data_IF_321753749722
#
_entry.id   IF_321753749722
#
_cell.length_a   1.000
_cell.length_b   1.000
_cell.length_c   1.000
_cell.angle_alpha   90.00
_cell.angle_beta   90.00
_cell.angle_gamma   90.00
#
_symmetry.space_group_name_H-M   'P 1'
#
loop_
_entity.id
_entity.type
_entity.pdbx_description
1 polymer ?
#
# COMPACT_ATOMS: atom_id res chain seq x y z
N UNK A 1 1.11 17.70 12.42
CA UNK A 1 1.75 16.36 12.96
C UNK A 1 3.26 16.10 12.49
N UNK A 2 4.41 15.26 13.25
CA UNK A 2 5.70 14.93 13.07
C UNK A 2 5.57 14.03 11.54
N UNK A 3 6.10 14.97 10.78
CA UNK A 3 6.38 14.32 9.28
C UNK A 3 7.40 12.99 9.54
N UNK A 4 9.08 13.82 10.35
CA UNK A 4 9.52 12.26 10.43
C UNK A 4 8.87 11.47 10.58
N UNK A 5 8.06 11.47 12.59
CA UNK A 5 7.39 9.87 12.65
C UNK A 5 6.57 9.44 11.25
N UNK A 6 6.10 9.99 10.52
CA UNK A 6 4.39 9.72 9.59
C UNK A 6 5.85 8.82 8.07
N UNK A 7 6.98 9.45 7.93
CA UNK A 7 7.82 8.41 7.18
C UNK A 7 8.58 7.21 8.04
N UNK A 8 8.86 7.41 9.28
CA UNK A 8 9.28 6.11 9.61
C UNK A 8 7.90 4.72 9.49
N UNK A 9 6.63 5.49 9.56
CA UNK A 9 5.55 4.73 9.59
C UNK A 9 5.45 4.03 8.38
N UNK A 10 5.42 4.88 7.38
CA UNK A 10 5.54 4.26 5.66
C UNK A 10 7.11 3.27 5.46
N UNK A 11 8.56 3.51 6.29
CA UNK A 11 9.52 2.81 5.83
C UNK A 11 8.91 1.50 6.51
N UNK A 12 8.23 1.62 7.72
CA UNK A 12 7.85 -0.10 8.16
C UNK A 12 6.80 -0.44 7.77
N UNK A 13 6.04 -0.01 7.80
CA UNK A 13 4.94 -0.44 6.37
C UNK A 13 5.69 -1.07 5.50
N UNK A 14 6.65 -0.18 4.24
CA UNK A 14 7.02 -1.25 3.62
C UNK A 14 7.92 -2.26 3.40
N UNK A 15 8.85 -1.79 4.77
CA UNK A 15 9.63 -3.06 4.80
C UNK A 15 8.65 -4.55 5.29
N UNK A 16 7.89 -4.28 5.78
CA UNK A 16 6.67 -5.02 6.12
C UNK A 16 6.69 -5.77 5.38
N UNK A 17 5.70 -5.26 4.31
CA UNK A 17 4.87 -5.35 2.75
C UNK A 17 5.79 -6.71 2.03
N UNK A 18 7.03 -5.75 2.07
CA UNK A 18 8.23 -6.16 0.90
C UNK A 18 8.55 -8.02 1.96
N UNK A 19 8.57 -8.24 3.45
CA UNK A 19 9.17 -9.51 3.91
C UNK A 19 7.74 -10.54 3.93
N UNK A 20 6.61 -10.10 3.78
CA UNK A 20 4.81 -10.57 3.45
C UNK A 20 4.92 -11.27 2.26
N UNK A 21 5.47 -9.93 1.37
CA UNK A 21 5.30 -10.69 -0.31
C UNK A 21 6.73 -11.76 -0.32
N UNK A 22 7.84 -11.41 0.29
CA UNK A 22 8.79 -12.70 -0.23
C UNK A 22 8.58 -14.05 0.92
N UNK A 23 8.09 -13.67 1.83
CA UNK A 23 7.73 -14.81 2.77
C UNK A 23 6.64 -15.69 2.03
N UNK A 24 5.59 -15.02 1.36
CA UNK A 24 4.59 -15.38 0.63
C UNK A 24 5.30 -16.34 -1.10
N UNK A 25 6.18 -15.94 -1.09
CA UNK A 25 6.76 -16.50 -2.41
C UNK A 25 7.76 -17.95 -1.82
N UNK A 26 8.68 -17.50 -0.98
CA UNK A 26 9.31 -18.36 -0.40
C UNK A 26 8.56 -19.79 -0.05
N UNK A 27 7.64 -19.34 0.45
CA UNK A 27 6.37 -20.37 1.08
C UNK A 27 5.83 -21.59 0.56
N UNK A 28 5.47 -20.70 -0.89
CA UNK A 28 4.38 -21.51 -1.77
C UNK A 28 4.85 -21.74 -3.26
N UNK A 29 6.49 -21.27 -3.33
CA UNK A 29 7.72 -21.90 -4.11
C UNK A 29 6.84 -21.99 -5.28
N UNK A 30 7.15 -22.76 -6.58
CA UNK A 30 6.84 -23.30 -8.03
C UNK A 30 5.38 -23.10 -7.69
N UNK A 31 4.47 -23.59 -6.69
CA UNK A 31 3.23 -23.84 -6.62
C UNK A 31 2.34 -22.69 -6.80
N UNK A 32 3.06 -21.58 -6.14
CA UNK A 32 2.46 -20.14 -6.31
C UNK A 32 2.28 -19.27 -7.31
N UNK A 33 3.63 -20.08 -8.52
CA UNK A 33 4.13 -19.00 -9.47
C UNK A 33 2.67 -19.93 -10.53
N UNK A 34 2.46 -20.89 -10.34
CA UNK A 34 0.99 -21.10 -11.11
C UNK A 34 -0.04 -20.55 -11.14
N UNK A 35 -0.45 -19.98 -10.31
CA UNK A 35 -1.57 -19.48 -9.87
C UNK A 35 -1.66 -18.10 -10.05
N UNK A 36 -2.16 -17.37 -11.24
CA UNK A 36 -1.79 -16.33 -12.01
C UNK A 36 -2.67 -15.18 -10.51
N UNK A 37 -3.51 -15.60 -10.11
CA UNK A 37 -4.35 -14.45 -8.64
C UNK A 37 -3.47 -14.39 -7.73
N UNK A 38 -2.28 -15.62 -7.22
CA UNK A 38 -1.35 -14.94 -6.67
C UNK A 38 -0.37 -14.28 -6.96
N UNK A 39 0.45 -14.41 -7.90
CA UNK A 39 1.34 -13.63 -8.88
C UNK A 39 0.77 -12.11 -8.64
N UNK A 40 -0.15 -11.64 -8.85
CA UNK A 40 -1.17 -10.42 -9.10
C UNK A 40 -0.68 -9.88 -7.91
N UNK A 41 -1.36 -10.98 -6.73
CA UNK A 41 -1.36 -10.54 -5.56
C UNK A 41 -0.23 -10.02 -4.72
N UNK A 42 0.61 -10.75 -4.69
CA UNK A 42 2.13 -10.87 -4.70
C UNK A 42 3.06 -9.43 -5.34
N UNK A 43 2.55 -9.75 -6.14
CA UNK A 43 3.35 -8.13 -7.43
C UNK A 43 2.52 -7.06 -6.71
N UNK A 44 1.68 -6.74 -6.49
CA UNK A 44 0.67 -5.98 -5.89
C UNK A 44 0.74 -5.46 -4.52
N UNK A 45 1.83 -6.26 -3.66
CA UNK A 45 2.11 -6.11 -2.70
C UNK A 45 3.61 -5.62 -2.42
N UNK A 46 4.01 -6.46 -3.54
CA UNK A 46 5.54 -5.82 -3.30
C UNK A 46 5.94 -4.53 -3.96
N UNK A 47 4.95 -3.90 -4.53
CA UNK A 47 4.87 -2.57 -5.36
C UNK A 47 4.55 -1.66 -4.22
N UNK A 48 3.39 -1.90 -3.65
CA UNK A 48 2.56 -1.20 -2.57
C UNK A 48 3.93 -1.13 -1.28
N UNK A 49 4.38 -2.14 -1.12
CA UNK A 49 6.13 -2.12 -0.36
C UNK A 49 7.31 -0.97 -0.31
N UNK A 50 7.54 -1.29 -2.10
CA UNK A 50 8.56 -0.82 -2.69
C UNK A 50 7.88 1.26 -2.57
N UNK A 51 6.92 1.69 -3.20
CA UNK A 51 6.01 2.68 -2.86
C UNK A 51 5.88 3.39 -1.61
N UNK A 52 5.83 2.64 -0.43
CA UNK A 52 5.93 3.03 1.11
C UNK A 52 7.77 3.27 1.42
N UNK A 53 8.57 2.46 0.80
CA UNK A 53 9.98 2.84 1.15
C UNK A 53 10.55 4.08 0.40
N UNK A 54 9.78 4.11 -1.15
CA UNK A 54 10.86 5.47 -1.44
C UNK A 54 9.85 6.82 -0.92
N UNK A 55 8.63 6.25 0.05
CA UNK A 55 8.15 7.82 0.91
C UNK A 55 8.61 7.83 1.93
N UNK A 56 9.32 6.86 2.53
CA UNK A 56 10.39 7.12 3.76
C UNK A 56 11.59 7.52 3.55
N UNK A 57 12.29 7.19 2.03
CA UNK A 57 13.52 8.09 1.90
C UNK A 57 13.51 9.15 0.80
N UNK A 58 14.50 10.00 1.62
CA UNK A 58 14.70 11.14 1.44
C UNK A 58 15.41 11.23 0.16
N UNK A 59 15.18 10.57 -1.22
CA UNK A 59 15.71 10.63 -2.43
C UNK A 59 14.66 11.55 -3.02
N UNK A 60 15.42 12.16 -4.03
CA UNK A 60 15.28 13.27 -4.81
C UNK A 60 14.05 12.89 -5.39
N UNK A 61 13.84 11.70 -5.84
CA UNK A 61 11.68 11.82 -6.22
C UNK A 61 10.90 11.98 -5.19
N UNK A 62 11.20 12.05 -3.84
CA UNK A 62 10.27 12.98 -3.18
C UNK A 62 10.23 14.16 -3.15
N UNK A 63 10.78 15.31 -3.76
CA UNK A 63 11.15 16.38 -4.12
C UNK A 63 10.62 16.68 -5.04
N UNK A 64 10.17 15.79 -6.14
CA UNK A 64 9.63 15.61 -7.58
C UNK A 64 8.43 15.79 -7.44
N UNK A 65 7.78 14.34 -6.28
CA UNK A 65 6.59 13.97 -6.27
C UNK A 65 6.45 13.67 -4.55
N UNK A 66 5.59 14.56 -4.06
CA UNK A 66 5.22 14.23 -2.50
C UNK A 66 5.35 13.31 -2.04
N UNK A 67 6.22 13.05 -0.98
CA UNK A 67 6.31 11.72 -0.11
C UNK A 67 4.82 10.79 0.56
N UNK A 68 3.51 11.93 0.78
CA UNK A 68 2.28 11.66 0.65
C UNK A 68 1.65 11.00 -0.36
N UNK A 69 1.71 11.53 -1.55
CA UNK A 69 1.52 10.62 -2.72
C UNK A 69 1.78 9.47 -2.81
N UNK A 70 3.33 8.90 -2.85
CA UNK A 70 4.03 7.50 -2.78
C UNK A 70 3.74 7.12 -1.77
N UNK A 71 3.15 7.51 -0.53
CA UNK A 71 2.45 6.36 0.19
C UNK A 71 1.01 6.03 -0.07
N UNK A 72 0.38 7.35 -0.56
CA UNK A 72 -0.87 6.84 -1.21
C UNK A 72 -0.98 6.17 -2.16
N UNK A 73 -0.19 5.95 -2.90
CA UNK A 73 -0.07 4.64 -4.63
C UNK A 73 0.10 3.28 -3.48
N UNK A 74 0.87 3.43 -2.75
CA UNK A 74 1.08 2.36 -2.01
C UNK A 74 -0.07 1.67 -1.53
N UNK A 75 -1.26 2.83 -0.99
CA UNK A 75 -2.33 2.21 -0.03
C UNK A 75 -3.52 1.87 -1.34
N UNK A 76 -3.24 2.03 -2.59
CA UNK A 76 -4.16 1.81 -3.59
C UNK A 76 -3.78 0.41 -3.82
N UNK A 77 -2.50 0.54 -3.95
CA UNK A 77 -2.15 -1.07 -4.62
C UNK A 77 -2.42 -2.01 -3.31
N UNK A 78 -1.76 -1.99 -2.00
CA UNK A 78 -2.24 -2.68 -0.90
C UNK A 78 -3.63 -2.80 -0.64
N UNK A 79 -4.50 -1.95 -1.32
CA UNK A 79 -6.16 -2.19 -0.75
C UNK A 79 -6.19 -3.39 -2.45
N UNK A 80 -6.20 -2.95 -3.25
CA UNK A 80 -5.92 -4.31 -4.22
C UNK A 80 -5.70 -5.53 -4.04
N UNK A 81 -4.64 -5.40 -3.42
CA UNK A 81 -3.82 -6.77 -3.11
C UNK A 81 -4.27 -7.42 -2.29
N UNK A 82 -4.93 -6.86 -1.32
CA UNK A 82 -6.18 -7.52 -0.12
C UNK A 82 -7.33 -8.09 -0.85
N UNK A 83 -7.92 -7.19 -2.18
CA UNK A 83 -9.01 -7.57 -2.80
C UNK A 83 -8.80 -8.87 -3.49
N UNK A 84 -7.39 -9.03 -4.21
CA UNK A 84 -7.16 -10.60 -4.77
C UNK A 84 -6.86 -11.81 -3.95
N UNK A 85 -7.04 -11.33 -2.76
CA UNK A 85 -6.02 -12.40 -1.44
C UNK A 85 -7.17 -13.31 -1.21
N UNK A 86 -8.24 -13.07 -1.43
CA UNK A 86 -9.65 -14.10 -0.82
C UNK A 86 -10.59 -13.97 -2.72
N UNK A 87 -10.34 -13.95 -3.67
CA UNK A 87 -10.83 -14.08 -4.66
C UNK A 87 -11.01 -15.53 -4.85
N UNK A 88 -12.00 -16.44 -4.86
CA UNK A 88 -11.75 -17.74 -4.43
C UNK A 88 -11.84 -18.17 -3.44
N UNK A 89 -12.09 -17.91 -2.36
CA UNK A 89 -12.11 -18.77 -1.15
C UNK A 89 -13.74 -18.85 -0.72
N UNK A 90 -14.27 -20.06 -0.32
CA UNK A 90 -15.59 -19.99 0.38
C UNK A 90 -15.90 -19.20 1.49
N UNK A 91 -15.06 -18.59 1.90
CA UNK A 91 -15.58 -17.74 3.30
C UNK A 91 -15.97 -16.41 2.63
N UNK A 92 -17.09 -16.09 2.39
CA UNK A 92 -18.16 -14.64 1.81
C UNK A 92 -17.76 -13.92 3.03
N UNK A 93 -17.61 -14.07 4.56
CA UNK A 93 -17.11 -13.06 5.45
C UNK A 93 -15.84 -12.79 5.05
N UNK A 94 -14.99 -13.34 5.16
CA UNK A 94 -13.17 -12.89 4.57
C UNK A 94 -13.06 -12.25 3.38
N UNK A 95 -13.51 -12.60 2.22
CA UNK A 95 -13.94 -12.07 0.93
C UNK A 95 -14.62 -10.54 1.10
N UNK A 96 -15.58 -10.14 1.94
CA UNK A 96 -16.19 -8.84 2.39
C UNK A 96 -15.68 -8.40 3.24
N UNK A 97 -14.95 -8.44 4.26
CA UNK A 97 -14.23 -8.05 4.96
C UNK A 97 -12.42 -7.40 4.39
N UNK A 98 -12.17 -8.18 3.11
CA UNK A 98 -11.12 -7.94 3.03
C UNK A 98 -11.50 -7.09 1.69
N UNK A 99 -12.53 -7.32 0.80
CA UNK A 99 -13.16 -6.13 -0.14
C UNK A 99 -13.15 -4.63 0.78
N UNK A 100 -14.24 -4.54 1.74
CA UNK A 100 -14.18 -3.50 2.57
C UNK A 100 -13.43 -3.16 3.35
N UNK A 101 -12.04 -3.81 3.71
CA UNK A 101 -10.83 -2.88 3.77
C UNK A 101 -10.07 -2.66 2.65
N UNK A 102 -9.51 -3.23 1.73
CA UNK A 102 -9.35 -3.24 0.21
C UNK A 102 -9.55 -1.55 -0.05
N UNK A 103 -11.18 -1.68 -0.32
CA UNK A 103 -11.63 -0.57 -0.72
C UNK A 103 -11.50 0.90 0.13
N UNK A 104 -11.07 0.38 1.31
CA UNK A 104 -11.48 1.23 2.80
C UNK A 104 -9.28 2.51 2.20
N UNK A 105 -8.85 0.93 2.02
CA UNK A 105 -7.46 1.48 1.85
C UNK A 105 -7.49 2.59 0.41
N UNK A 106 -7.68 2.00 -0.72
CA UNK A 106 -7.54 2.26 -1.83
C UNK A 106 -8.13 3.87 -2.10
N UNK A 107 -9.61 3.93 -0.94
CA UNK A 107 -10.23 4.97 -1.10
C UNK A 107 -9.38 6.58 -0.21
N UNK A 108 -8.61 5.97 1.01
CA UNK A 108 -7.41 6.48 1.90
C UNK A 108 -6.33 7.01 0.94
N UNK A 109 -5.86 5.72 -0.11
CA UNK A 109 -4.67 6.33 -0.53
C UNK A 109 -5.01 7.09 -1.75
N UNK A 110 -5.92 7.10 -2.60
CA UNK A 110 -6.84 8.02 -3.66
C UNK A 110 -7.16 9.43 -3.09
N UNK A 111 -7.59 9.75 -2.06
CA UNK A 111 -7.37 11.15 -1.32
C UNK A 111 -5.86 11.40 -1.15
N UNK A 112 -5.05 10.89 -0.48
CA UNK A 112 -3.41 11.08 -0.44
C UNK A 112 -2.88 11.73 -1.79
N UNK A 113 -3.35 10.59 -2.92
CA UNK A 113 -3.11 10.81 -3.96
C UNK A 113 -3.58 12.13 -4.87
N UNK A 114 -4.70 12.51 -5.14
CA UNK A 114 -5.67 13.56 -5.76
C UNK A 114 -6.05 14.34 -5.20
N UNK A 115 -6.38 14.47 -3.63
CA UNK A 115 -7.09 15.35 -2.54
C UNK A 115 -5.47 15.72 -1.40
N UNK A 116 -4.47 15.48 -1.71
CA UNK A 116 -3.78 15.87 -1.01
C UNK A 116 -3.93 15.61 0.59
N UNK A 117 -4.86 14.72 1.14
CA UNK A 117 -5.15 14.09 2.22
C UNK A 117 -6.52 14.78 2.48
N UNK A 118 -6.99 15.97 2.23
CA UNK A 118 -7.97 16.76 2.63
C UNK A 118 -8.98 16.19 3.46
N UNK A 119 -9.53 14.69 2.89
CA UNK A 119 -10.85 14.41 3.51
C UNK A 119 -10.63 13.04 4.27
N UNK A 120 -9.30 13.02 4.24
CA UNK A 120 -8.96 11.46 5.60
C UNK A 120 -8.52 12.48 6.85
N UNK A 121 -7.28 13.31 6.54
CA UNK A 121 -6.77 13.81 7.19
C UNK A 121 -6.99 15.13 7.95
N UNK A 122 -8.25 16.20 7.55
CA UNK A 122 -9.01 17.44 7.79
C UNK A 122 -8.22 18.40 7.17
N UNK A 123 -6.97 18.14 6.95
CA UNK A 123 -5.89 19.10 6.63
C UNK A 123 -5.09 19.06 4.98
N UNK A 124 -4.98 19.85 4.28
CA UNK A 124 -4.02 19.14 2.98
C UNK A 124 -2.63 19.35 3.61
N UNK A 125 -2.03 18.24 3.13
CA UNK A 125 -0.85 17.90 3.06
C UNK A 125 0.27 19.04 2.42
N UNK A 126 -0.59 19.42 1.43
CA UNK A 126 0.55 20.84 0.58
C UNK A 126 0.71 22.14 1.37
N UNK A 127 -0.07 22.15 2.54
CA UNK A 127 -0.22 23.39 3.44
C UNK A 127 1.56 23.40 4.22
N UNK A 128 1.56 22.35 4.71
CA UNK A 128 2.59 22.38 6.02
C UNK A 128 4.12 22.47 5.34
N UNK A 129 4.65 21.82 4.22
CA UNK A 129 5.42 21.98 3.18
C UNK A 129 6.08 23.70 2.98
N UNK A 130 5.67 24.82 3.82
CA UNK A 130 6.36 25.78 2.95
C UNK A 130 7.18 26.16 4.44
#
# INVERSE_FOLDING_TARGET
MNERHNRRLSGVIGAFLLLVSGGGIVLLGTDGLETPVFLVQVALLGLAGVFDIVAATDMGLTDRWAWYRWSGAGNVLLGLSLSFGFVGSDSLFFLLLAAVGGISLAAMGIDMLAFHGKYTRGERLDRSAS
#
